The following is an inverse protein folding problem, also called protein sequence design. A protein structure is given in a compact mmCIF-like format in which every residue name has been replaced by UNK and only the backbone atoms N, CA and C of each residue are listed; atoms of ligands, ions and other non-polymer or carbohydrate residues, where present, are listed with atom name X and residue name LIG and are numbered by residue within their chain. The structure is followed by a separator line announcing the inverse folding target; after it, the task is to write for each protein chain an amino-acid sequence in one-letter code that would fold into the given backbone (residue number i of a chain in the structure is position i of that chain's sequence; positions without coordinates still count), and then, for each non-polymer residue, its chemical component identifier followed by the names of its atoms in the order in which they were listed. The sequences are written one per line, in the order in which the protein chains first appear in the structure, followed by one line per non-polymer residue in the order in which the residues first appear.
data_IF_279871679808
#
_entry.id   IF_279871679808
#
_cell.length_a   1.000
_cell.length_b   1.000
_cell.length_c   1.000
_cell.angle_alpha   90.00
_cell.angle_beta   90.00
_cell.angle_gamma   90.00
#
_symmetry.space_group_name_H-M   'P 1'
#
loop_
_entity.id
_entity.type
_entity.pdbx_description
1 polymer ?
#
# COMPACT_ATOMS: atom_id res chain seq x y z
N UNK A 1 -5.98 -6.14 -47.35
CA UNK A 1 -5.63 -5.07 -46.07
C UNK A 1 -6.42 -5.54 -44.58
N UNK A 2 -5.56 -6.27 -43.93
CA UNK A 2 -6.51 -6.52 -42.74
C UNK A 2 -6.65 -5.59 -41.62
N UNK A 3 -7.71 -4.98 -41.06
CA UNK A 3 -7.89 -3.84 -40.26
C UNK A 3 -7.24 -3.50 -38.97
N UNK A 4 -6.79 -2.33 -38.75
CA UNK A 4 -6.24 -2.07 -37.46
C UNK A 4 -6.73 -2.66 -36.47
N UNK A 5 -5.61 -3.00 -35.44
CA UNK A 5 -6.08 -3.58 -34.50
C UNK A 5 -7.37 -2.22 -33.34
N UNK A 6 -7.02 -1.08 -33.69
CA UNK A 6 -8.07 -0.65 -32.95
C UNK A 6 -9.56 -0.69 -34.00
N UNK A 7 -9.18 -0.45 -35.34
CA UNK A 7 -10.58 -0.86 -35.90
C UNK A 7 -11.64 -2.05 -35.58
N UNK A 8 -10.28 -3.22 -35.46
CA UNK A 8 -10.96 -4.44 -34.99
C UNK A 8 -11.03 -4.39 -33.73
N UNK A 9 -10.64 -3.71 -32.99
CA UNK A 9 -11.43 -3.59 -31.29
C UNK A 9 -13.12 -2.76 -31.27
N UNK A 10 -12.75 -1.67 -32.05
CA UNK A 10 -13.81 -0.93 -32.06
C UNK A 10 -15.43 -2.00 -32.66
N UNK A 11 -15.10 -2.28 -33.73
CA UNK A 11 -16.14 -3.21 -33.98
C UNK A 11 -16.28 -4.23 -33.10
N UNK A 12 -15.84 -4.88 -32.00
CA UNK A 12 -15.96 -5.47 -30.93
C UNK A 12 -16.10 -5.39 -29.71
N UNK A 13 -15.91 -4.34 -28.81
CA UNK A 13 -15.80 -3.73 -27.76
C UNK A 13 -16.09 -4.65 -26.97
N UNK A 14 -14.68 -5.52 -26.18
CA UNK A 14 -15.09 -6.25 -24.88
C UNK A 14 -15.51 -5.27 -23.52
N UNK A 15 -15.85 -6.02 -22.88
CA UNK A 15 -16.53 -5.48 -21.57
C UNK A 15 -15.60 -4.85 -20.69
N UNK A 16 -14.65 -5.44 -20.66
CA UNK A 16 -13.72 -5.28 -19.58
C UNK A 16 -12.99 -3.55 -20.08
N UNK A 17 -13.07 -3.40 -21.44
CA UNK A 17 -12.24 -2.32 -22.03
C UNK A 17 -13.10 -1.04 -21.22
N UNK A 18 -13.45 -0.73 -21.09
CA UNK A 18 -14.31 0.02 -20.17
C UNK A 18 -14.03 0.24 -18.18
N UNK A 19 -13.10 -0.96 -17.86
CA UNK A 19 -12.91 -1.10 -17.09
C UNK A 19 -11.37 0.19 -16.86
N UNK A 20 -11.53 0.76 -15.41
CA UNK A 20 -10.26 1.95 -15.26
C UNK A 20 -9.70 1.84 -14.87
N UNK A 21 -8.10 1.90 -15.12
CA UNK A 21 -7.05 2.10 -14.79
C UNK A 21 -6.88 2.61 -12.96
N UNK A 22 -6.75 1.89 -11.76
CA UNK A 22 -6.39 2.69 -10.63
C UNK A 22 -5.40 3.10 -10.70
N UNK A 23 -5.34 4.38 -9.99
CA UNK A 23 -3.88 4.83 -9.69
C UNK A 23 -3.47 4.23 -8.20
N UNK A 24 -2.22 4.26 -8.69
CA UNK A 24 -0.86 3.37 -7.72
C UNK A 24 -1.34 4.35 -6.35
N UNK A 25 -1.94 4.03 -5.35
CA UNK A 25 -1.47 4.80 -3.92
C UNK A 25 -0.11 4.66 -3.33
N UNK A 26 0.64 5.59 -3.83
CA UNK A 26 2.00 5.56 -2.75
C UNK A 26 2.02 7.06 -1.70
N UNK A 27 0.75 7.17 -1.16
CA UNK A 27 0.60 7.66 0.30
C UNK A 27 0.41 6.41 0.95
N UNK A 28 -0.85 5.37 0.56
CA UNK A 28 -0.81 4.25 1.37
C UNK A 28 0.42 3.39 1.21
N UNK A 29 0.98 2.84 0.21
CA UNK A 29 2.33 2.28 0.21
C UNK A 29 3.58 2.89 1.25
N UNK A 30 3.70 4.23 1.53
CA UNK A 30 4.25 4.78 2.07
C UNK A 30 4.05 4.44 3.76
N UNK A 31 2.64 4.32 3.41
CA UNK A 31 2.08 4.12 5.02
C UNK A 31 2.13 2.61 5.41
N UNK A 32 2.59 1.80 4.56
CA UNK A 32 2.69 0.04 5.13
C UNK A 32 4.31 0.00 4.88
N UNK A 33 5.03 1.05 4.26
CA UNK A 33 6.56 0.63 3.94
C UNK A 33 7.19 -0.41 5.55
N UNK A 34 6.74 0.11 6.43
CA UNK A 34 7.37 -0.24 7.96
C UNK A 34 6.67 -1.51 8.22
N UNK A 35 5.71 -1.99 7.26
CA UNK A 35 5.15 -3.39 7.50
C UNK A 35 5.54 -4.56 6.57
N UNK A 36 6.34 -4.46 6.05
CA UNK A 36 6.62 -5.07 4.36
C UNK A 36 7.97 -6.02 5.12
N UNK A 37 7.68 -6.98 5.20
CA UNK A 37 8.12 -8.37 5.64
C UNK A 37 9.00 -9.22 4.44
N UNK A 38 8.61 -8.91 3.11
CA UNK A 38 9.43 -9.28 1.51
C UNK A 38 9.34 -8.46 0.89
N UNK A 39 10.42 -8.27 -0.08
CA UNK A 39 10.48 -7.64 -1.49
C UNK A 39 11.04 -8.39 -2.01
N UNK A 40 10.11 -9.22 -3.24
CA UNK A 40 10.65 -10.34 -4.44
C UNK A 40 10.78 -8.99 -5.71
N UNK A 41 12.00 -9.11 -6.56
CA UNK A 41 11.87 -8.49 -7.63
C UNK A 41 12.87 -9.38 -8.57
N UNK A 42 11.93 -9.30 -9.85
CA UNK A 42 12.87 -9.65 -10.81
C UNK A 42 12.62 -8.99 -12.01
N UNK A 43 13.95 -9.03 -13.33
CA UNK A 43 14.24 -8.35 -14.42
C UNK A 43 13.24 -9.46 -15.24
N UNK A 44 12.91 -11.09 -15.02
CA UNK A 44 12.47 -11.48 -16.67
C UNK A 44 11.16 -12.73 -15.92
N UNK A 45 9.81 -11.74 -15.10
CA UNK A 45 9.01 -12.04 -14.67
C UNK A 45 7.94 -12.30 -15.86
N UNK A 46 6.69 -13.01 -15.59
CA UNK A 46 5.56 -13.53 -16.20
C UNK A 46 4.11 -12.92 -15.53
N UNK A 47 3.82 -12.11 -16.08
CA UNK A 47 2.42 -11.45 -15.85
C UNK A 47 1.43 -11.74 -16.63
N UNK A 48 0.21 -11.81 -15.89
CA UNK A 48 -1.13 -11.90 -16.94
C UNK A 48 -2.02 -10.24 -17.07
N UNK A 49 -1.92 -10.40 -18.49
CA UNK A 49 -2.34 -8.56 -18.76
C UNK A 49 -4.09 -8.80 -18.27
N UNK A 50 -4.44 -9.62 -17.91
CA UNK A 50 -6.12 -9.31 -17.30
C UNK A 50 -5.62 -8.87 -15.49
N UNK A 51 -4.80 -9.03 -14.98
CA UNK A 51 -4.21 -8.60 -13.87
C UNK A 51 -3.81 -7.61 -13.70
N UNK A 52 -3.82 -6.59 -14.89
CA UNK A 52 -2.92 -5.50 -14.62
C UNK A 52 -4.55 -4.55 -14.16
N UNK A 53 -4.54 -3.47 -12.90
CA UNK A 53 -5.45 -3.16 -12.62
C UNK A 53 -5.03 -1.96 -12.35
N UNK A 54 -4.15 -1.24 -12.46
CA UNK A 54 -3.45 0.38 -12.78
C UNK A 54 -2.37 0.71 -13.41
N UNK A 55 -2.18 1.96 -12.68
CA UNK A 55 -0.38 2.43 -12.86
C UNK A 55 -0.36 3.71 -12.19
N UNK A 56 0.91 3.49 -11.90
CA UNK A 56 1.54 5.22 -11.38
C UNK A 56 1.71 6.25 -12.26
N UNK A 57 1.23 6.01 -13.60
CA UNK A 57 1.44 7.24 -14.35
C UNK A 57 0.27 7.99 -14.27
N UNK A 58 0.33 9.38 -13.82
CA UNK A 58 -1.09 10.27 -13.12
C UNK A 58 -1.84 10.74 -14.62
N UNK A 59 -0.87 10.35 -16.00
CA UNK A 59 -2.09 11.09 -17.05
C UNK A 59 -2.69 9.80 -17.12
N UNK A 60 -2.94 8.54 -16.90
CA UNK A 60 -3.29 7.29 -17.53
C UNK A 60 -4.17 6.65 -16.15
N UNK A 61 -3.63 6.66 -15.18
CA UNK A 61 -4.62 6.75 -13.51
C UNK A 61 -6.05 7.40 -13.60
N UNK A 62 -7.52 6.48 -13.78
CA UNK A 62 -8.81 6.67 -14.30
C UNK A 62 -9.33 6.88 -15.60
N UNK A 63 -8.00 6.70 -16.77
CA UNK A 63 -8.96 6.35 -18.28
C UNK A 63 -9.05 4.90 -18.18
N UNK A 64 -10.08 4.39 -18.61
CA UNK A 64 -10.57 2.91 -19.29
C UNK A 64 -9.55 2.73 -20.03
N UNK A 65 -9.44 0.82 -20.43
CA UNK A 65 -8.41 0.51 -21.10
C UNK A 65 -8.71 1.17 -22.86
N UNK A 66 -10.12 1.42 -23.38
CA UNK A 66 -10.23 1.65 -24.59
C UNK A 66 -10.19 3.39 -24.84
N UNK A 67 -10.23 4.03 -23.73
CA UNK A 67 -9.43 5.52 -23.60
C UNK A 67 -8.01 5.48 -23.97
N UNK A 68 -7.35 4.49 -23.41
CA UNK A 68 -5.94 4.08 -23.46
C UNK A 68 -5.48 3.89 -24.79
N UNK A 69 -6.30 3.20 -25.49
CA UNK A 69 -5.93 2.52 -26.56
C UNK A 69 -5.91 3.61 -27.75
N UNK A 70 -7.44 4.61 -27.84
CA UNK A 70 -7.60 5.50 -28.27
C UNK A 70 -7.21 6.60 -28.40
N UNK A 71 -6.36 7.24 -27.01
CA UNK A 71 -6.44 8.74 -26.78
C UNK A 71 -4.65 8.29 -26.06
N UNK A 72 -4.06 7.35 -26.09
CA UNK A 72 -2.73 7.05 -25.18
C UNK A 72 -1.73 7.84 -26.75
N UNK A 73 -1.04 8.73 -25.67
CA UNK A 73 0.05 10.13 -25.60
C UNK A 73 1.34 8.78 -27.71
N UNK A 74 1.36 7.98 -27.36
CA UNK A 74 1.79 7.28 -28.57
C UNK A 74 1.01 6.19 -29.05
N UNK A 75 0.24 5.84 -28.83
CA UNK A 75 -1.14 5.11 -29.43
C UNK A 75 -0.60 5.04 -31.47
N UNK A 76 -0.57 6.14 -31.50
CA UNK A 76 -0.80 6.32 -33.22
C UNK A 76 0.71 5.67 -33.56
N UNK A 77 1.84 5.50 -33.29
CA UNK A 77 3.13 5.23 -33.32
C UNK A 77 3.24 3.46 -33.04
N UNK A 78 2.63 3.18 -31.37
CA UNK A 78 2.70 1.91 -30.80
C UNK A 78 1.67 0.75 -31.99
N UNK A 79 0.77 1.44 -32.25
CA UNK A 79 -0.23 0.41 -33.17
C UNK A 79 0.21 0.08 -34.16
N UNK A 80 0.99 1.30 -34.92
CA UNK A 80 1.51 0.54 -36.50
C UNK A 80 2.80 -0.13 -36.08
N UNK A 81 3.61 -0.27 -34.89
CA UNK A 81 4.95 -1.02 -34.68
C UNK A 81 4.34 -2.47 -34.43
N UNK A 82 3.28 -2.84 -33.82
CA UNK A 82 2.56 -3.68 -33.21
C UNK A 82 2.06 -4.63 -34.39
N UNK A 83 1.76 -4.03 -35.65
CA UNK A 83 1.28 -4.42 -36.85
C UNK A 83 1.96 -4.93 -37.81
N UNK A 84 3.25 -4.16 -37.76
CA UNK A 84 4.43 -4.30 -38.25
C UNK A 84 5.29 -5.93 -37.77
N UNK A 85 5.26 -6.20 -36.30
CA UNK A 85 5.61 -6.74 -36.05
C UNK A 85 5.15 -7.58 -34.75
N UNK A 86 3.55 -8.43 -35.00
CA UNK A 86 2.34 -9.18 -34.14
C UNK A 86 2.94 -10.23 -33.36
N UNK A 87 4.20 -10.61 -33.93
CA UNK A 87 5.17 -11.38 -32.83
C UNK A 87 5.79 -10.68 -31.33
N UNK A 88 6.10 -9.55 -31.39
CA UNK A 88 6.27 -8.80 -30.49
C UNK A 88 6.18 -9.16 -28.93
N UNK A 89 4.68 -9.47 -28.47
CA UNK A 89 4.29 -10.00 -27.10
C UNK A 89 3.64 -11.14 -27.53
N UNK A 90 3.56 -11.98 -28.24
CA UNK A 90 3.36 -13.05 -28.01
C UNK A 90 5.05 -14.06 -28.41
N UNK A 91 6.03 -14.12 -28.30
CA UNK A 91 7.48 -14.57 -27.98
C UNK A 91 7.67 -14.51 -26.77
N UNK A 92 7.98 -15.88 -26.58
CA UNK A 92 8.57 -15.58 -24.78
C UNK A 92 10.24 -15.75 -23.84
N UNK A 93 10.88 -15.33 -25.73
CA UNK A 93 12.17 -15.04 -25.46
C UNK A 93 12.07 -13.68 -25.78
N UNK A 94 11.38 -13.00 -26.32
CA UNK A 94 11.55 -11.61 -26.39
C UNK A 94 11.57 -10.71 -25.28
N UNK A 95 12.67 -10.03 -24.87
CA UNK A 95 12.79 -8.68 -23.63
C UNK A 95 11.97 -8.02 -23.98
N UNK A 96 10.68 -7.75 -22.94
CA UNK A 96 10.02 -6.32 -23.28
C UNK A 96 11.24 -5.55 -21.83
N UNK A 97 12.12 -4.36 -22.27
CA UNK A 97 12.86 -4.06 -21.95
C UNK A 97 12.04 -2.64 -21.48
N UNK A 98 12.23 -2.26 -20.36
CA UNK A 98 11.37 -1.21 -19.89
C UNK A 98 9.67 -1.76 -19.06
N UNK A 99 9.34 -2.73 -19.71
CA UNK A 99 7.87 -2.97 -19.03
C UNK A 99 8.60 -3.25 -17.48
N UNK A 100 7.37 -2.63 -16.59
CA UNK A 100 7.86 -2.70 -15.32
C UNK A 100 6.70 -2.68 -14.28
N UNK A 101 6.55 -3.51 -13.57
CA UNK A 101 5.54 -3.63 -12.55
C UNK A 101 5.85 -3.85 -10.66
N UNK A 102 4.29 -3.10 -10.35
CA UNK A 102 4.59 -3.69 -9.16
C UNK A 102 3.21 -3.95 -8.59
N UNK A 103 3.55 -4.67 -7.39
CA UNK A 103 2.00 -5.66 -6.79
C UNK A 103 2.37 -5.47 -5.03
N UNK A 104 1.45 -5.61 -4.43
CA UNK A 104 1.30 -5.60 -2.67
C UNK A 104 0.72 -6.83 -2.06
N UNK A 105 0.35 -7.63 -3.54
CA UNK A 105 -0.70 -9.13 -3.26
C UNK A 105 0.13 -10.39 -3.96
N UNK A 106 0.69 -9.75 -4.77
CA UNK A 106 1.22 -11.13 -5.87
C UNK A 106 0.06 -11.31 -6.84
N UNK A 107 -0.87 -10.55 -7.20
CA UNK A 107 -2.28 -10.84 -8.38
C UNK A 107 -2.42 -9.43 -9.11
N UNK A 108 -2.43 -8.71 -8.20
CA UNK A 108 -2.86 -7.61 -8.94
C UNK A 108 -1.60 -6.39 -9.22
N UNK A 109 -1.34 -5.98 -10.64
CA UNK A 109 -0.46 -4.99 -10.93
C UNK A 109 -0.67 -4.10 -11.28
N UNK A 110 0.23 -3.11 -11.13
CA UNK A 110 0.49 -1.53 -11.35
C UNK A 110 1.41 -1.65 -12.56
N UNK A 111 1.05 -1.00 -13.68
CA UNK A 111 2.30 -0.49 -14.22
C UNK A 111 2.92 0.43 -13.62
N UNK A 112 4.58 0.28 -13.15
CA UNK A 112 5.10 1.38 -12.97
C UNK A 112 5.72 2.25 -13.56
N UNK A 113 7.12 2.38 -13.85
CA UNK A 113 8.19 3.15 -14.67
C UNK A 113 7.76 3.75 -16.36
N UNK A 114 7.73 2.04 -16.80
CA UNK A 114 7.28 2.28 -18.21
C UNK A 114 6.13 0.57 -18.23
N UNK A 115 5.16 0.93 -19.94
CA UNK A 115 4.67 -0.38 -19.91
C UNK A 115 3.65 0.07 -20.39
N UNK A 116 2.83 0.83 -19.73
CA UNK A 116 1.47 1.68 -20.08
C UNK A 116 0.60 1.08 -21.57
N UNK A 117 1.33 1.63 -22.57
CA UNK A 117 0.96 1.66 -23.96
C UNK A 117 0.87 0.09 -24.21
N UNK A 118 2.11 -0.73 -23.98
CA UNK A 118 2.40 -2.46 -24.48
C UNK A 118 1.69 -3.22 -23.87
N UNK A 119 1.33 -2.41 -22.04
CA UNK A 119 -0.12 -3.73 -21.97
C UNK A 119 -1.25 -3.53 -22.15
N UNK A 120 -1.55 -1.91 -23.15
CA UNK A 120 -3.04 -1.72 -23.57
C UNK A 120 -2.90 -2.73 -24.59
N UNK A 121 -2.13 -2.25 -25.12
CA UNK A 121 -1.98 -3.27 -26.80
C UNK A 121 -1.71 -4.94 -26.67
N UNK A 122 -1.07 -5.47 -25.79
CA UNK A 122 -1.05 -7.01 -25.23
C UNK A 122 -2.66 -7.34 -24.89
N UNK A 123 -3.53 -6.90 -23.74
CA UNK A 123 -4.11 -7.29 -23.90
C UNK A 123 -5.55 -7.46 -24.83
N UNK A 124 -5.23 -6.34 -25.20
CA UNK A 124 -6.38 -6.43 -26.88
C UNK A 124 -6.00 -7.46 -27.45
N UNK A 125 -4.66 -7.31 -28.10
CA UNK A 125 -3.90 -8.37 -28.86
C UNK A 125 -4.60 -9.50 -28.85
N UNK A 126 -4.39 -9.77 -27.43
CA UNK A 126 -4.39 -10.98 -26.73
C UNK A 126 -6.02 -11.73 -26.86
N UNK A 127 -6.85 -10.90 -26.47
CA UNK A 127 -8.61 -10.88 -26.68
C UNK A 127 -9.07 -11.35 -28.23
N UNK A 128 -7.99 -10.18 -28.99
CA UNK A 128 -8.47 -10.61 -30.81
C UNK A 128 -8.10 -12.04 -31.15
N UNK A 129 -7.12 -12.58 -30.45
CA UNK A 129 -5.92 -13.71 -30.65
C UNK A 129 -7.12 -14.98 -30.60
N UNK A 130 -7.82 -14.46 -29.33
CA UNK A 130 -8.63 -15.76 -28.59
C UNK A 130 -8.35 -17.39 -28.47
N UNK A 131 -6.46 -17.18 -27.89
CA UNK A 131 -6.30 -18.55 -28.17
C UNK A 131 -5.47 -18.88 -26.87
N UNK A 132 -6.53 -18.49 -25.35
CA UNK A 132 -6.11 -18.48 -24.66
C UNK A 132 -4.73 -17.25 -23.54
N UNK A 133 -3.94 -17.16 -24.28
CA UNK A 133 -2.76 -16.22 -24.37
C UNK A 133 -3.20 -14.73 -23.50
N UNK A 134 -2.80 -15.29 -22.51
CA UNK A 134 -2.88 -13.66 -21.26
C UNK A 134 -1.40 -13.49 -20.72
N UNK A 135 -0.50 -14.18 -20.88
CA UNK A 135 1.24 -13.54 -20.13
C UNK A 135 1.66 -13.21 -21.11
N UNK A 136 2.45 -11.85 -20.35
CA UNK A 136 3.38 -11.08 -20.81
C UNK A 136 5.09 -11.65 -19.93
N UNK A 137 5.87 -11.93 -20.85
CA UNK A 137 6.85 -12.57 -20.50
C UNK A 137 8.56 -11.61 -20.24
N UNK A 138 9.30 -11.83 -19.57
CA UNK A 138 10.10 -11.15 -19.47
C UNK A 138 10.27 -9.85 -19.35
N UNK A 139 9.20 -9.46 -18.11
CA UNK A 139 9.51 -8.55 -17.75
C UNK A 139 9.73 -8.00 -16.34
N UNK A 140 9.60 -6.69 -15.74
CA UNK A 140 10.31 -6.57 -14.57
C UNK A 140 9.49 -6.73 -13.58
N UNK A 141 9.24 -7.16 -12.40
CA UNK A 141 8.48 -7.20 -11.13
C UNK A 141 9.08 -7.05 -9.79
N UNK A 142 8.26 -5.75 -9.21
CA UNK A 142 8.30 -5.80 -7.47
C UNK A 142 7.05 -6.66 -6.84
N UNK A 143 7.38 -7.26 -6.10
CA UNK A 143 6.19 -7.95 -5.28
C UNK A 143 6.33 -7.41 -3.39
N UNK A 144 5.54 -6.84 -2.82
CA UNK A 144 5.94 -6.77 -1.63
C UNK A 144 4.88 -7.32 -0.73
N UNK A 145 5.35 -8.26 0.00
CA UNK A 145 4.37 -8.75 1.15
C UNK A 145 4.38 -8.22 2.44
N UNK A 146 3.51 -7.56 2.74
CA UNK A 146 3.53 -6.58 4.18
C UNK A 146 2.78 -7.78 5.36
N UNK A 147 2.79 -7.43 6.50
CA UNK A 147 2.52 -7.61 7.60
C UNK A 147 1.15 -7.25 8.33
N UNK A 148 -0.20 -7.80 7.63
CA UNK A 148 -1.32 -7.07 7.66
C UNK A 148 -1.96 -7.23 8.98
N UNK A 149 -1.64 -8.15 9.79
CA UNK A 149 -2.29 -8.26 11.20
C UNK A 149 -1.65 -7.31 12.23
N UNK A 150 0.20 -7.40 12.10
CA UNK A 150 0.66 -6.08 12.87
C UNK A 150 0.50 -5.01 12.44
N UNK A 151 0.40 -4.88 11.15
CA UNK A 151 0.15 -3.22 11.08
C UNK A 151 -1.70 -2.61 11.23
N UNK A 152 -2.38 -3.67 11.47
CA UNK A 152 -3.85 -3.38 11.74
C UNK A 152 -3.52 -3.37 13.29
N UNK A 153 -2.43 -4.03 14.28
CA UNK A 153 -2.77 -3.79 15.82
C UNK A 153 -2.03 -2.51 16.38
N UNK A 154 -1.17 -2.53 15.04
CA UNK A 154 -0.82 -0.44 15.23
C UNK A 154 -1.75 0.32 14.84
N UNK A 155 -2.11 0.31 14.03
CA UNK A 155 -3.21 1.22 13.51
C UNK A 155 -4.31 1.05 14.94
N UNK A 156 -4.71 0.41 15.39
CA UNK A 156 -5.91 0.04 16.88
C UNK A 156 -4.84 0.30 18.15
N UNK A 157 -3.51 0.50 18.16
CA UNK A 157 -3.13 1.14 19.37
C UNK A 157 -2.80 2.50 19.43
N UNK A 158 -2.99 3.10 17.64
CA UNK A 158 -2.86 4.77 17.38
C UNK A 158 -4.26 5.00 17.49
N UNK A 159 -5.50 4.63 17.31
CA UNK A 159 -7.00 4.68 17.13
C UNK A 159 -7.23 5.04 19.00
N UNK A 160 -6.42 4.53 19.49
CA UNK A 160 -6.61 4.43 21.36
C UNK A 160 -5.95 5.84 21.80
N UNK A 161 -4.99 5.99 20.99
CA UNK A 161 -4.11 7.18 21.72
C UNK A 161 -4.47 8.60 22.56
N UNK A 162 -5.87 8.59 21.11
CA UNK A 162 -6.53 9.72 21.40
C UNK A 162 -7.89 9.81 22.82
N UNK A 163 -8.37 8.52 22.75
CA UNK A 163 -9.51 8.37 23.80
C UNK A 163 -8.45 8.51 25.31
N UNK A 164 -7.49 7.57 25.08
CA UNK A 164 -6.74 7.40 26.44
C UNK A 164 -5.76 8.73 27.05
N UNK A 165 -5.64 9.65 26.27
CA UNK A 165 -4.86 10.62 26.11
C UNK A 165 -6.17 11.75 27.14
N UNK A 166 -7.07 11.68 26.55
CA UNK A 166 -8.20 12.72 27.56
C UNK A 166 -8.49 11.76 29.52
N UNK A 167 -7.75 11.07 29.38
CA UNK A 167 -7.67 9.90 30.21
C UNK A 167 -6.41 10.00 31.38
N UNK A 168 -5.72 10.80 30.89
CA UNK A 168 -4.00 11.31 31.09
C UNK A 168 -3.18 9.95 30.93
N UNK A 169 -3.80 9.13 29.67
CA UNK A 169 -2.52 8.27 29.38
C UNK A 169 -1.53 8.32 28.01
N UNK A 170 -0.71 8.52 27.75
CA UNK A 170 -0.53 9.25 26.53
C UNK A 170 0.37 8.08 25.82
N UNK A 171 0.07 8.00 24.52
CA UNK A 171 0.31 6.76 23.82
C UNK A 171 1.66 7.12 22.73
N UNK A 172 2.94 6.69 22.36
CA UNK A 172 3.77 6.95 21.62
C UNK A 172 4.23 5.73 20.79
N UNK A 173 3.77 5.44 19.65
CA UNK A 173 3.78 4.43 19.04
C UNK A 173 5.19 4.88 17.46
N UNK A 174 5.90 3.65 17.60
CA UNK A 174 7.36 3.92 16.18
C UNK A 174 7.77 2.94 15.86
N UNK A 175 7.14 2.62 14.60
CA UNK A 175 7.68 1.09 13.72
C UNK A 175 8.75 1.86 12.99
N UNK A 176 9.47 0.31 12.95
CA UNK A 176 10.82 0.46 12.09
C UNK A 176 10.73 -1.21 11.61
N UNK A 177 11.47 -1.33 10.58
CA UNK A 177 11.32 -2.18 9.72
C UNK A 177 12.89 -2.24 9.79
N UNK A 178 13.46 -3.54 9.44
CA UNK A 178 15.10 -3.85 9.45
C UNK A 178 14.68 -4.86 8.75
N UNK A 179 16.17 -4.90 7.44
CA UNK A 179 16.64 -6.16 6.54
C UNK A 179 17.42 -7.34 7.47
N UNK A 180 16.73 -8.50 7.59
CA UNK A 180 17.28 -9.67 8.23
C UNK A 180 18.41 -10.27 6.94
N UNK A 181 17.47 -10.56 6.17
CA UNK A 181 18.63 -11.04 5.00
C UNK A 181 18.26 -10.69 4.02
N UNK A 182 19.72 -10.84 2.35
CA UNK A 182 19.43 -10.32 1.32
C UNK A 182 19.89 -11.40 0.35
N UNK A 183 19.09 -12.15 -0.51
CA UNK A 183 19.64 -13.04 -1.42
C UNK A 183 19.60 -12.23 -2.56
N UNK A 184 20.71 -12.23 -3.59
CA UNK A 184 20.63 -11.61 -5.05
C UNK A 184 21.16 -12.51 -5.84
N UNK A 185 20.85 -12.75 -6.77
CA UNK A 185 21.08 -13.61 -8.29
C UNK A 185 20.97 -12.99 -9.37
N UNK A 186 21.36 -13.55 -10.63
CA UNK A 186 21.51 -13.28 -11.50
C UNK A 186 19.75 -13.02 -11.85
N UNK A 187 19.35 -11.97 -11.93
CA UNK A 187 17.96 -11.91 -12.88
C UNK A 187 16.78 -11.36 -11.45
N UNK A 188 17.09 -12.14 -10.22
CA UNK A 188 16.22 -12.19 -9.13
C UNK A 188 16.72 -11.37 -8.05
N UNK A 189 15.91 -10.89 -6.88
CA UNK A 189 16.37 -10.82 -6.06
C UNK A 189 15.16 -10.71 -4.78
N UNK A 190 15.43 -11.14 -3.36
CA UNK A 190 14.48 -11.12 -2.34
C UNK A 190 15.40 -10.28 -1.01
N UNK A 191 14.64 -9.19 -0.86
CA UNK A 191 15.03 -8.94 0.39
C UNK A 191 13.70 -9.20 1.54
N UNK A 192 14.14 -10.14 3.01
CA UNK A 192 13.32 -10.20 4.06
C UNK A 192 14.09 -9.05 5.32
N UNK A 193 12.45 -8.70 5.74
CA UNK A 193 12.30 -7.87 6.49
C UNK A 193 11.97 -8.14 7.68
N UNK A 194 12.55 -8.14 9.05
CA UNK A 194 11.94 -7.94 10.26
C UNK A 194 11.26 -6.28 10.50
N UNK A 195 9.57 -6.27 10.97
CA UNK A 195 9.24 -5.58 11.11
C UNK A 195 8.55 -5.40 13.35
N UNK A 196 9.11 -4.38 13.77
CA UNK A 196 8.46 -4.04 15.03
C UNK A 196 8.10 -2.75 15.49
N UNK A 197 7.47 -2.90 16.45
CA UNK A 197 7.13 -1.35 17.12
C UNK A 197 8.08 -1.25 18.44
N UNK A 198 7.96 -0.20 18.93
CA UNK A 198 8.34 0.53 20.07
C UNK A 198 7.01 1.38 20.65
N UNK A 199 6.54 0.83 21.48
CA UNK A 199 5.20 1.40 22.05
C UNK A 199 5.63 1.90 23.71
N UNK A 200 5.80 3.40 23.28
CA UNK A 200 5.58 3.96 25.24
C UNK A 200 4.48 4.77 25.21
N UNK A 201 4.68 4.23 26.84
CA UNK A 201 3.17 4.58 27.79
C UNK A 201 3.04 5.21 28.76
N UNK A 202 2.84 6.54 29.02
CA UNK A 202 3.10 7.67 30.56
C UNK A 202 1.86 7.70 31.23
N UNK A 203 1.77 7.27 32.00
CA UNK A 203 0.44 7.72 32.97
C UNK A 203 0.67 8.55 33.54
N UNK A 204 0.06 9.85 33.48
CA UNK A 204 0.51 11.05 34.41
C UNK A 204 -0.20 11.05 35.37
N UNK A 205 -1.38 10.30 35.87
CA UNK A 205 -2.23 10.21 36.79
C UNK A 205 -1.81 9.09 38.25
N UNK A 206 -0.82 8.08 37.72
CA UNK A 206 -0.27 7.33 38.59
C UNK A 206 1.18 8.24 39.21
N UNK A 207 1.29 9.56 38.61
CA UNK A 207 2.28 10.20 39.42
C UNK A 207 1.50 11.10 40.42
N UNK A 208 1.15 11.27 41.53
CA UNK A 208 1.46 12.25 42.50
C UNK A 208 2.09 13.03 41.91
N UNK A 209 1.66 14.53 42.96
CA UNK A 209 2.71 15.55 43.44
C UNK A 209 3.60 15.50 42.86
N UNK A 210 4.60 13.87 43.68
CA UNK A 210 5.97 13.67 44.22
C UNK A 210 6.36 12.35 43.87
N UNK A 211 5.72 12.15 42.56
CA UNK A 211 6.12 10.76 42.10
C UNK A 211 6.00 11.05 40.32
N UNK A 212 7.06 10.07 39.95
CA UNK A 212 7.56 10.73 38.70
C UNK A 212 6.23 9.41 37.73
N UNK A 213 5.92 10.13 36.20
CA UNK A 213 4.85 9.60 35.41
C UNK A 213 5.38 7.71 35.64
N UNK A 214 4.35 6.84 35.20
CA UNK A 214 4.80 5.21 34.97
C UNK A 214 5.04 5.23 33.58
N UNK A 215 5.96 5.28 33.12
CA UNK A 215 6.70 5.55 31.88
C UNK A 215 7.04 3.63 31.62
N UNK A 216 6.63 2.98 30.94
CA UNK A 216 6.36 2.02 30.11
C UNK A 216 7.27 1.71 28.51
N UNK A 217 8.10 1.33 28.23
CA UNK A 217 8.65 1.26 27.14
C UNK A 217 8.58 -0.30 26.56
N UNK A 218 7.96 -0.69 25.30
CA UNK A 218 7.69 -2.36 25.15
C UNK A 218 8.05 -2.15 23.70
N UNK A 219 9.01 -3.15 23.03
CA UNK A 219 9.00 -3.92 22.14
C UNK A 219 8.10 -4.48 21.33
N UNK A 220 7.49 -4.38 20.50
CA UNK A 220 5.99 -5.41 20.28
C UNK A 220 6.24 -5.63 18.71
N UNK A 221 5.73 -7.56 18.62
CA UNK A 221 5.87 -8.44 17.53
C UNK A 221 4.34 -8.27 17.43
N UNK A 222 4.20 -8.94 15.96
CA UNK A 222 2.34 -8.92 15.81
C UNK A 222 1.80 -9.89 16.70
N UNK A 223 2.22 -10.72 17.22
CA UNK A 223 1.25 -11.57 18.42
C UNK A 223 1.49 -10.80 20.26
N UNK A 224 2.36 -9.69 20.07
CA UNK A 224 2.75 -8.53 21.14
C UNK A 224 1.52 -7.43 21.39
N UNK A 225 1.76 -7.14 20.50
CA UNK A 225 0.75 -5.89 19.55
C UNK A 225 -0.90 -5.82 19.90
N UNK A 226 -1.03 -7.50 19.44
CA UNK A 226 -2.78 -7.29 20.04
C UNK A 226 -3.33 -7.64 21.21
N UNK A 227 -2.45 -8.42 21.75
CA UNK A 227 -2.11 -8.44 23.18
C UNK A 227 -2.34 -6.99 23.68
N UNK A 228 -1.75 -6.29 23.66
CA UNK A 228 -1.58 -4.57 24.06
C UNK A 228 -2.84 -3.97 23.44
N UNK A 229 -3.20 -4.26 22.17
CA UNK A 229 -4.58 -3.59 22.47
C UNK A 229 -5.17 -4.03 22.99
N UNK A 230 -5.75 -5.28 23.17
CA UNK A 230 -6.54 -5.69 24.44
C UNK A 230 -6.34 -5.18 25.51
N UNK A 231 -5.24 -5.20 25.78
CA UNK A 231 -4.94 -4.49 27.33
C UNK A 231 -5.21 -2.98 27.60
N UNK A 232 -4.93 -2.21 26.58
CA UNK A 232 -5.28 -0.76 26.32
C UNK A 232 -6.63 -0.67 26.36
N UNK A 233 -7.64 -1.68 25.68
CA UNK A 233 -9.32 -1.48 25.36
C UNK A 233 -9.60 -1.68 26.64
N UNK A 234 -9.44 -2.21 27.55
CA UNK A 234 -9.99 -2.87 29.05
C UNK A 234 -9.25 -1.35 29.66
N UNK A 235 -8.16 -1.23 29.98
CA UNK A 235 -8.00 0.03 30.33
C UNK A 235 -8.70 1.44 30.15
N UNK A 236 -9.34 1.38 29.01
CA UNK A 236 -9.83 2.49 28.40
C UNK A 236 -11.49 2.75 28.83
N UNK A 237 -11.54 1.47 28.98
CA UNK A 237 -13.14 0.83 29.39
C UNK A 237 -13.36 0.83 31.16
N UNK A 238 -12.40 0.59 31.57
CA UNK A 238 -12.12 0.66 33.24
C UNK A 238 -12.31 2.10 33.53
N UNK A 239 -11.77 3.27 32.89
CA UNK A 239 -10.99 4.58 33.00
C UNK A 239 -12.28 5.18 33.00
N UNK A 240 -13.01 4.75 31.51
CA UNK A 240 -14.50 5.43 31.15
C UNK A 240 -15.32 5.11 32.48
N UNK A 241 -15.30 3.78 32.89
CA UNK A 241 -16.77 3.81 34.36
C UNK A 241 -16.24 4.11 35.23
N UNK A 242 -15.06 4.98 35.99
CA UNK A 242 -14.55 5.78 36.58
C UNK A 242 -15.24 6.67 37.53
N UNK A 243 -16.44 6.97 38.35
CA UNK A 243 -16.91 8.13 38.52
C UNK A 243 -16.45 9.95 39.05
N UNK A 244 -14.83 9.01 39.16
CA UNK A 244 -13.69 10.32 39.84
C UNK A 244 -13.63 10.89 38.52
N UNK A 245 -13.85 11.38 37.05
CA UNK A 245 -13.31 12.30 36.20
C UNK A 245 -14.16 13.45 35.83
N UNK A 246 -14.85 13.87 36.91
CA UNK A 246 -15.02 15.10 37.21
C UNK A 246 -14.12 16.20 38.33
N UNK A 247 -13.15 16.14 37.26
CA UNK A 247 -12.29 17.17 38.00
C UNK A 247 -12.62 18.98 37.89
N UNK A 248 -13.16 18.73 39.46
CA UNK A 248 -14.31 20.06 39.54
C UNK A 248 -13.35 21.17 38.67
N UNK A 249 -14.35 21.53 38.06
CA UNK A 249 -14.53 22.97 37.22
C UNK A 249 -14.11 24.54 38.16
N UNK A 250 -13.93 23.86 39.22
CA UNK A 250 -13.86 24.78 40.74
C UNK A 250 -12.49 25.00 40.89
N UNK A 251 -11.27 23.85 41.09
CA UNK A 251 -9.93 24.56 40.81
C UNK A 251 -9.09 25.67 40.41
N UNK A 252 -9.65 26.31 39.30
CA UNK A 252 -9.34 26.84 38.44
C UNK A 252 -10.15 28.41 39.11
N UNK A 253 -11.08 28.30 39.37
CA UNK A 253 -11.70 29.42 39.86
C UNK A 253 -11.41 30.01 41.33
N UNK A 254 -10.68 29.13 42.12
CA UNK A 254 -9.86 28.97 43.27
C UNK A 254 -8.46 29.77 43.42
N UNK A 255 -7.98 29.85 41.91
CA UNK A 255 -6.69 30.29 41.71
C UNK A 255 -7.13 32.01 41.13
N UNK A 256 -8.39 32.46 40.80
CA UNK A 256 -8.70 33.47 39.76
C UNK A 256 -8.72 34.02 41.18
N UNK A 257 -9.56 33.77 42.28
CA UNK A 257 -9.94 34.53 43.66
C UNK A 257 -8.56 34.94 44.43
N UNK A 258 -7.74 34.27 44.23
CA UNK A 258 -6.53 34.61 45.04
C UNK A 258 -5.40 35.58 44.69
N UNK A 259 -5.74 36.24 43.10
CA UNK A 259 -5.28 37.16 42.33
C UNK A 259 -5.61 38.82 42.82
N UNK A 260 -6.76 39.23 43.64
CA UNK A 260 -7.26 40.07 43.63
C UNK A 260 -7.47 41.11 45.07
N UNK A 261 -6.40 40.82 46.02
CA UNK A 261 -6.08 41.15 47.06
C UNK A 261 -4.46 41.91 47.27
N UNK A 262 -4.08 42.83 47.06
CA UNK A 262 -3.14 43.30 47.76
C UNK A 262 -3.13 45.18 46.45
#
# INVERSE_FOLDING_TARGET
MTASLLARVQANVPAWAHEQLAAWDAAEFAAMSDFITEHYWTGQGSINVYRIVGTDHPQYAGMNWLELLERGKRMDINIPLLEKNPGYYTQAEQQHAGMSFVSTDGIHWYVSADGNHRSCLARFLFHLQGEGRTQLHNVAQSVYHTDREFRSACREIHNLAEPLSRHGVYLRLQTRRQCVSREDLACWKVDRFSTEALLTVDDVRAGGHDRPSVYKALLLNAADAWREVMMLQRRLEALSASPENDLPRSWWLRLLQRGTRS
#
